data_IF_899693970039
#
_entry.id   IF_899693970039
#
_cell.length_a   1.000
_cell.length_b   1.000
_cell.length_c   1.000
_cell.angle_alpha   90.00
_cell.angle_beta   90.00
_cell.angle_gamma   90.00
#
_symmetry.space_group_name_H-M   'P 1'
#
loop_
_entity.id
_entity.type
_entity.pdbx_description
1 polymer ?
#
# COMPACT_ATOMS: atom_id res chain seq x y z
N UNK A 1 11.91 -29.66 21.32
CA UNK A 1 11.66 -30.17 19.48
C UNK A 1 12.45 -28.72 18.97
N UNK A 2 13.44 -29.06 18.32
CA UNK A 2 13.77 -28.26 17.46
C UNK A 2 13.25 -27.80 16.40
N UNK A 3 13.02 -26.52 16.08
CA UNK A 3 12.15 -25.95 15.13
C UNK A 3 13.22 -26.46 13.70
N UNK A 4 12.68 -26.87 12.95
CA UNK A 4 12.99 -27.27 11.24
C UNK A 4 13.30 -26.18 10.41
N UNK A 5 14.70 -26.00 10.38
CA UNK A 5 15.65 -24.75 9.44
C UNK A 5 14.00 -24.76 8.24
N UNK A 6 14.12 -23.27 8.97
CA UNK A 6 13.12 -22.40 7.96
C UNK A 6 14.10 -22.66 6.14
N UNK A 7 13.63 -23.85 5.22
CA UNK A 7 13.57 -23.80 4.37
C UNK A 7 14.09 -22.20 3.44
N UNK A 8 15.45 -21.23 2.88
CA UNK A 8 14.89 -20.45 2.05
C UNK A 8 14.83 -20.55 0.82
N UNK A 9 13.50 -20.56 0.91
CA UNK A 9 12.62 -20.73 -0.63
C UNK A 9 13.03 -18.90 -1.61
N UNK A 10 13.38 -19.79 -3.09
CA UNK A 10 13.66 -18.64 -3.39
C UNK A 10 12.83 -17.69 -3.71
N UNK A 11 12.75 -16.19 -3.46
CA UNK A 11 12.29 -15.27 -3.84
C UNK A 11 11.43 -15.09 -5.06
N UNK A 12 12.41 -15.45 -6.01
CA UNK A 12 11.39 -14.86 -6.91
C UNK A 12 10.44 -16.22 -7.84
N UNK A 13 9.96 -17.76 -6.98
CA UNK A 13 9.61 -18.05 -7.27
C UNK A 13 7.69 -18.01 -6.26
N UNK A 14 8.17 -17.18 -5.37
CA UNK A 14 7.40 -16.57 -4.36
C UNK A 14 6.38 -15.60 -4.83
N UNK A 15 6.83 -14.40 -5.63
CA UNK A 15 6.28 -13.88 -6.34
C UNK A 15 5.44 -14.14 -7.89
N UNK A 16 4.35 -13.42 -8.39
CA UNK A 16 3.72 -13.40 -9.42
C UNK A 16 4.77 -12.82 -10.32
N UNK A 17 4.68 -13.31 -11.63
CA UNK A 17 5.58 -12.87 -12.48
C UNK A 17 5.50 -11.31 -12.62
N UNK A 18 4.37 -10.57 -12.80
CA UNK A 18 4.21 -9.48 -12.52
C UNK A 18 5.42 -8.54 -11.39
N UNK A 19 5.61 -8.81 -10.70
CA UNK A 19 6.05 -8.33 -9.67
C UNK A 19 8.19 -8.47 -9.62
N UNK A 20 8.33 -9.10 -10.21
CA UNK A 20 9.32 -9.88 -10.37
C UNK A 20 10.52 -8.54 -10.50
N UNK A 21 10.10 -7.78 -11.48
CA UNK A 21 10.88 -6.58 -11.48
C UNK A 21 11.16 -5.54 -10.07
N UNK A 22 9.97 -5.47 -9.64
CA UNK A 22 9.88 -4.85 -8.20
C UNK A 22 11.21 -5.27 -6.86
N UNK A 23 11.76 -6.47 -7.46
CA UNK A 23 11.87 -7.06 -6.21
C UNK A 23 12.80 -6.53 -5.11
N UNK A 24 13.75 -5.52 -6.04
CA UNK A 24 14.96 -4.98 -5.26
C UNK A 24 14.25 -3.45 -4.33
N UNK A 25 12.79 -3.21 -4.38
CA UNK A 25 11.87 -2.26 -3.47
C UNK A 25 11.72 -2.69 -2.62
N UNK A 26 11.50 -4.40 -2.30
CA UNK A 26 11.11 -5.27 -1.28
C UNK A 26 12.09 -5.81 -0.44
N UNK A 27 12.21 -5.69 1.04
CA UNK A 27 12.76 -6.58 1.77
C UNK A 27 13.27 -8.06 1.61
N UNK A 28 13.95 -8.69 1.36
CA UNK A 28 14.16 -9.95 1.32
C UNK A 28 13.35 -10.68 1.86
N UNK A 29 13.69 -10.54 3.35
CA UNK A 29 13.17 -11.56 4.68
C UNK A 29 11.72 -11.18 4.35
N UNK A 30 10.92 -10.46 3.50
CA UNK A 30 9.48 -9.97 3.73
C UNK A 30 9.13 -10.49 2.24
N UNK A 31 9.61 -11.18 1.42
CA UNK A 31 9.13 -11.22 -0.02
C UNK A 31 7.83 -12.35 0.10
N UNK A 32 7.85 -13.45 0.57
CA UNK A 32 6.78 -14.36 1.19
C UNK A 32 5.64 -13.74 1.24
N UNK A 33 5.25 -12.15 1.50
CA UNK A 33 4.28 -11.71 1.99
C UNK A 33 3.50 -10.95 1.10
N UNK A 34 4.32 -11.15 -0.45
CA UNK A 34 3.41 -10.67 -1.76
C UNK A 34 3.09 -11.45 -2.48
N UNK A 35 1.70 -10.87 -2.62
CA UNK A 35 1.15 -9.33 -3.04
C UNK A 35 0.88 -9.37 -1.59
N UNK A 36 0.64 -7.89 -1.29
CA UNK A 36 0.22 -7.36 0.17
C UNK A 36 -1.25 -7.46 -0.56
N UNK A 37 -2.02 -8.64 0.33
CA UNK A 37 -3.67 -8.44 -0.04
C UNK A 37 -4.20 -7.85 1.90
N UNK A 38 -4.34 -7.05 1.94
CA UNK A 38 -5.64 -6.40 3.07
C UNK A 38 -6.65 -7.05 3.10
N UNK A 39 -7.09 -8.51 3.88
CA UNK A 39 -8.32 -8.62 3.64
C UNK A 39 -9.48 -8.09 4.80
N UNK A 40 -10.21 -7.13 4.27
CA UNK A 40 -11.07 -6.75 5.24
C UNK A 40 -12.35 -6.71 4.44
N UNK A 41 -13.46 -7.33 4.49
CA UNK A 41 -14.99 -7.30 4.33
C UNK A 41 -15.41 -6.25 5.44
N UNK A 42 -15.37 -4.36 4.84
CA UNK A 42 -15.92 -3.55 5.93
C UNK A 42 -17.22 -2.69 4.89
N UNK A 43 -18.64 -3.12 5.86
CA UNK A 43 -19.73 -2.85 5.16
C UNK A 43 -19.55 -1.19 4.90
N UNK A 44 -19.48 -0.57 3.67
CA UNK A 44 -19.08 0.65 3.07
C UNK A 44 -20.68 1.28 3.68
N UNK A 45 -20.82 2.24 3.94
CA UNK A 45 -22.28 3.34 4.20
C UNK A 45 -22.71 3.44 2.51
N UNK A 46 -23.77 4.24 2.25
CA UNK A 46 -23.95 4.75 0.54
C UNK A 46 -23.32 5.82 0.41
N UNK A 47 -23.36 6.91 1.66
CA UNK A 47 -22.66 8.13 1.56
C UNK A 47 -20.96 8.15 1.16
N UNK A 48 -20.37 7.02 2.21
CA UNK A 48 -19.02 6.36 1.50
C UNK A 48 -18.87 6.25 0.41
N UNK A 49 -19.58 5.70 -0.52
CA UNK A 49 -19.69 4.80 -1.53
C UNK A 49 -20.26 5.87 -2.90
N UNK A 50 -20.90 6.97 -2.71
CA UNK A 50 -21.14 8.00 -2.96
C UNK A 50 -19.60 9.24 -3.08
N UNK A 51 -19.01 9.27 -2.22
CA UNK A 51 -17.58 9.82 -2.14
C UNK A 51 -16.72 9.18 -2.71
N UNK A 52 -16.45 7.63 -2.56
CA UNK A 52 -15.75 6.61 -3.16
C UNK A 52 -15.48 6.77 -5.31
N UNK A 53 -17.03 6.93 -5.52
CA UNK A 53 -17.08 7.32 -6.80
C UNK A 53 -16.87 8.44 -7.54
N UNK A 54 -16.97 9.55 -7.04
CA UNK A 54 -16.37 10.73 -7.09
C UNK A 54 -14.94 10.70 -7.24
N UNK A 55 -14.20 10.26 -5.99
CA UNK A 55 -13.00 10.42 -5.92
C UNK A 55 -11.99 9.88 -7.17
N UNK A 56 -12.70 8.44 -7.48
CA UNK A 56 -11.67 7.41 -8.22
C UNK A 56 -12.58 8.11 -9.43
N UNK A 57 -13.03 8.77 -9.84
CA UNK A 57 -13.50 9.22 -11.32
C UNK A 57 -12.64 10.52 -11.54
N UNK A 58 -12.75 11.56 -10.35
CA UNK A 58 -11.55 12.31 -10.70
C UNK A 58 -9.97 12.32 -10.84
N UNK A 59 -9.93 10.94 -9.96
CA UNK A 59 -8.42 11.11 -9.81
C UNK A 59 -7.80 9.84 -11.26
N UNK A 60 -9.19 9.23 -11.98
CA UNK A 60 -9.04 8.87 -13.54
C UNK A 60 -9.00 9.44 -14.50
N UNK A 61 -9.83 10.72 -14.56
CA UNK A 61 -10.13 12.41 -15.36
C UNK A 61 -8.30 12.60 -15.14
N UNK A 62 -7.82 12.79 -14.26
CA UNK A 62 -6.96 13.87 -13.90
C UNK A 62 -5.59 12.76 -14.27
N UNK A 63 -5.65 11.56 -14.43
CA UNK A 63 -4.99 10.01 -14.99
C UNK A 63 -3.72 9.72 -14.09
N UNK A 64 -4.18 10.04 -12.54
CA UNK A 64 -3.75 9.85 -10.89
C UNK A 64 -3.54 8.56 -10.91
N UNK A 65 -4.58 7.69 -11.47
CA UNK A 65 -4.61 6.56 -11.03
C UNK A 65 -5.75 5.66 -12.61
N UNK A 66 -5.21 4.30 -12.97
CA UNK A 66 -5.79 3.96 -13.99
C UNK A 66 -6.47 2.39 -13.64
N UNK A 67 -6.77 1.52 -14.32
CA UNK A 67 -7.48 0.05 -13.94
C UNK A 67 -6.24 -0.71 -14.34
N UNK A 68 -6.09 -1.23 -13.12
CA UNK A 68 -4.87 -2.27 -12.86
C UNK A 68 -5.72 -3.68 -12.89
N UNK A 69 -5.15 -4.50 -13.29
CA UNK A 69 -5.04 -6.07 -13.42
C UNK A 69 -4.06 -6.79 -12.28
N UNK A 70 -3.78 -6.25 -11.07
CA UNK A 70 -2.85 -6.07 -10.06
C UNK A 70 -3.83 -7.13 -9.19
N UNK A 71 -2.68 -8.24 -8.55
CA UNK A 71 -2.80 -9.59 -7.44
C UNK A 71 -3.16 -8.33 -6.31
N UNK A 72 -2.35 -7.36 -6.12
CA UNK A 72 -1.84 -6.43 -4.53
C UNK A 72 -3.11 -6.02 -4.72
N UNK A 73 -3.96 -5.90 -3.37
CA UNK A 73 -5.14 -4.94 -2.70
C UNK A 73 -5.19 -4.18 -1.70
N UNK A 74 -5.62 -2.98 -1.55
CA UNK A 74 -5.13 -1.99 -0.72
C UNK A 74 -6.44 -1.54 0.14
N UNK A 75 -6.70 -1.61 1.11
CA UNK A 75 -8.20 -1.28 1.73
C UNK A 75 -8.44 0.32 2.00
N UNK A 76 -9.38 0.59 1.22
CA UNK A 76 -9.85 2.55 1.06
C UNK A 76 -10.70 2.55 2.79
N UNK A 77 -10.32 3.76 3.16
CA UNK A 77 -10.68 4.30 4.71
C UNK A 77 -11.22 5.54 4.20
N UNK A 78 -12.09 6.03 5.16
CA UNK A 78 -12.70 7.52 5.23
C UNK A 78 -12.70 8.14 6.09
N UNK A 79 -12.20 8.98 6.70
CA UNK A 79 -11.95 9.64 7.83
C UNK A 79 -13.03 11.43 7.54
N UNK A 80 -13.66 11.59 8.59
CA UNK A 80 -14.38 12.88 9.21
C UNK A 80 -13.11 14.13 9.23
N UNK A 81 -13.54 15.24 8.57
CA UNK A 81 -12.44 16.66 9.25
C UNK A 81 -13.54 17.30 10.55
N UNK A 82 -12.76 17.69 10.72
CA UNK A 82 -13.59 18.88 11.76
C UNK A 82 -15.08 19.36 11.20
N UNK A 83 -14.59 19.89 9.31
CA UNK A 83 -15.67 20.26 8.51
C UNK A 83 -16.71 19.50 8.37
N UNK A 84 -16.77 18.54 8.66
CA UNK A 84 -17.58 17.45 8.76
C UNK A 84 -17.66 16.53 7.23
N UNK A 85 -16.59 17.17 6.15
CA UNK A 85 -16.27 16.36 5.39
C UNK A 85 -15.80 15.31 5.09
N UNK A 86 -16.10 14.07 4.44
CA UNK A 86 -15.16 12.93 4.27
C UNK A 86 -14.08 13.04 3.21
N UNK A 87 -12.94 12.30 4.13
CA UNK A 87 -11.53 12.02 3.60
C UNK A 87 -11.58 10.50 2.92
N UNK A 88 -11.07 10.44 1.55
CA UNK A 88 -10.91 9.46 0.99
C UNK A 88 -9.59 9.33 1.05
N UNK A 89 -8.97 8.26 1.82
CA UNK A 89 -7.61 7.29 2.12
C UNK A 89 -7.56 5.99 1.76
N UNK A 90 -6.14 6.15 1.39
CA UNK A 90 -5.76 4.53 0.52
C UNK A 90 -4.74 3.70 2.07
N UNK A 91 -4.93 2.73 2.38
CA UNK A 91 -4.43 2.14 3.67
C UNK A 91 -2.87 1.57 2.89
N UNK A 92 -2.13 2.10 2.96
CA UNK A 92 -0.35 1.54 2.41
C UNK A 92 -0.09 0.59 3.34
N UNK A 93 -0.64 0.76 4.80
CA UNK A 93 0.34 -0.02 6.21
C UNK A 93 0.68 -1.15 5.01
N UNK A 94 0.30 -1.80 4.43
CA UNK A 94 1.09 -3.60 4.42
C UNK A 94 1.67 -3.96 3.85
N UNK A 95 1.58 -2.40 2.75
CA UNK A 95 2.56 -2.85 1.33
C UNK A 95 3.86 -1.74 2.72
N UNK A 96 3.92 -0.64 3.34
CA UNK A 96 4.84 0.26 3.59
C UNK A 96 5.79 -1.09 4.87
N UNK A 97 5.34 -2.05 5.38
CA UNK A 97 5.56 -3.15 6.42
C UNK A 97 6.92 -3.87 5.37
N UNK A 98 5.98 -4.03 4.16
CA UNK A 98 7.15 -4.86 3.44
C UNK A 98 8.60 -4.39 2.75
N UNK A 99 7.86 -3.24 2.20
CA UNK A 99 9.07 -2.33 1.81
C UNK A 99 10.44 -1.47 2.01
N UNK A 100 11.42 -1.80 1.03
CA UNK A 100 12.34 -1.44 2.00
C UNK A 100 12.38 0.22 1.99
N UNK A 101 12.72 1.01 3.07
CA UNK A 101 12.54 2.35 3.36
C UNK A 101 14.02 2.90 3.05
N UNK A 102 13.58 3.86 1.83
CA UNK A 102 14.63 4.83 1.15
C UNK A 102 14.65 5.85 2.39
N UNK A 103 15.58 5.84 3.75
CA UNK A 103 15.85 7.08 4.37
C UNK A 103 16.75 8.18 3.23
N UNK A 104 16.53 9.50 3.08
CA UNK A 104 17.17 10.30 2.61
C UNK A 104 16.88 11.53 4.29
N UNK A 105 18.15 11.79 4.41
CA UNK A 105 18.66 12.72 5.75
C UNK A 105 17.84 14.06 5.60
N UNK A 106 16.46 14.38 5.77
CA UNK A 106 16.21 15.47 6.20
C UNK A 106 16.60 16.42 7.25
N UNK A 107 16.79 17.73 6.60
CA UNK A 107 18.21 18.16 7.48
C UNK A 107 16.83 18.73 8.44
N UNK A 108 17.53 19.27 9.61
CA UNK A 108 16.41 19.63 10.68
C UNK A 108 16.58 21.09 10.41
N UNK A 109 15.09 21.35 11.35
CA UNK A 109 14.37 22.38 11.20
C UNK A 109 15.61 23.67 11.03
N UNK A 110 16.30 24.02 11.98
CA UNK A 110 16.87 24.66 12.31
C UNK A 110 18.50 25.21 11.44
N UNK A 111 18.58 24.00 11.07
CA UNK A 111 19.86 23.65 9.62
C UNK A 111 19.14 24.71 8.89
N UNK A 112 18.66 24.07 8.35
CA UNK A 112 17.40 24.57 7.07
C UNK A 112 17.38 26.04 7.18
N UNK A 113 16.72 26.51 8.27
CA UNK A 113 16.62 28.25 8.38
C UNK A 113 17.76 29.08 9.10
N UNK A 114 18.82 28.64 9.17
CA UNK A 114 20.36 29.55 8.59
C UNK A 114 20.76 30.49 7.75
#
# INVERSE_FOLDING_TARGET
KALVPKLKLDSRILLPKAYQKYLKLFLEKKVNKLPPLQELLYNILKEKLLVLRKELTLLLEKGFIYISNSLAIALVLFIYKLSKDLRFYVNYYALNKISKKNKYSLPLIHKTLS
#
